data_IF_223165574126
#
_entry.id   IF_223165574126
#
_cell.length_a   1.000
_cell.length_b   1.000
_cell.length_c   1.000
_cell.angle_alpha   90.00
_cell.angle_beta   90.00
_cell.angle_gamma   90.00
#
_symmetry.space_group_name_H-M   'P 1'
#
loop_
_entity.id
_entity.type
_entity.pdbx_description
1 polymer ?
#
# COMPACT_ATOMS: atom_id res chain seq x y z
N UNK A 1 23.22 3.49 11.08
CA UNK A 1 23.43 4.63 10.06
C UNK A 1 22.44 5.14 9.11
N UNK A 2 21.47 3.91 8.34
CA UNK A 2 20.93 4.42 8.13
C UNK A 2 19.10 5.13 8.74
N UNK A 3 18.95 4.16 9.63
CA UNK A 3 18.22 4.58 11.01
C UNK A 3 18.74 5.82 11.75
N UNK A 4 19.26 5.96 12.19
CA UNK A 4 19.68 7.71 12.48
C UNK A 4 19.24 8.96 11.87
N UNK A 5 19.35 8.61 10.43
CA UNK A 5 18.58 9.86 9.67
C UNK A 5 17.50 9.58 9.43
N UNK A 6 16.75 8.61 9.33
CA UNK A 6 15.57 8.14 9.31
C UNK A 6 14.57 8.68 10.91
N UNK A 7 15.23 8.38 11.90
CA UNK A 7 14.57 8.78 13.33
C UNK A 7 14.82 10.21 13.76
N UNK A 8 15.52 10.97 12.86
CA UNK A 8 16.02 12.90 13.42
C UNK A 8 15.41 13.03 12.00
N UNK A 9 14.37 12.74 10.90
CA UNK A 9 13.72 13.42 9.76
C UNK A 9 12.60 12.57 10.49
N UNK A 10 12.04 11.86 11.04
CA UNK A 10 10.96 11.07 11.77
C UNK A 10 10.37 12.01 13.03
N UNK A 11 11.24 12.75 13.73
CA UNK A 11 11.33 13.55 14.90
C UNK A 11 10.75 15.22 14.61
N UNK A 12 10.94 15.26 13.45
CA UNK A 12 10.36 16.35 12.47
C UNK A 12 9.22 16.71 11.59
N UNK A 13 9.33 16.04 10.79
CA UNK A 13 8.60 15.58 9.17
C UNK A 13 8.27 14.16 8.74
N UNK A 14 6.75 14.16 9.09
CA UNK A 14 6.60 13.10 8.30
C UNK A 14 6.75 12.79 6.67
N UNK A 15 7.39 11.83 6.36
CA UNK A 15 7.33 11.46 4.93
C UNK A 15 6.71 10.55 4.55
N UNK A 16 5.78 11.13 4.00
CA UNK A 16 4.42 10.17 2.77
C UNK A 16 4.99 9.85 1.28
N UNK A 17 3.85 9.22 0.19
CA UNK A 17 4.12 10.05 -0.75
C UNK A 17 3.79 10.73 -1.02
N UNK A 18 4.44 11.20 -2.21
CA UNK A 18 4.09 12.61 -2.73
C UNK A 18 5.02 13.78 -1.92
N UNK A 19 5.87 13.97 -0.89
CA UNK A 19 6.52 14.41 0.13
C UNK A 19 7.94 14.66 -1.34
N UNK A 20 7.60 16.22 -1.61
CA UNK A 20 8.77 16.81 -2.36
C UNK A 20 10.33 16.85 -1.12
N UNK A 21 11.27 16.35 -1.53
CA UNK A 21 12.21 16.46 -1.27
C UNK A 21 13.92 17.26 -1.90
N UNK A 22 14.37 18.00 -1.25
CA UNK A 22 15.73 18.17 -1.87
C UNK A 22 16.85 17.75 -0.90
N UNK A 23 17.54 16.82 -1.30
CA UNK A 23 18.60 16.19 -1.02
C UNK A 23 20.10 16.57 -1.58
N UNK A 24 21.03 16.55 -0.12
CA UNK A 24 22.62 16.84 -0.37
C UNK A 24 23.17 15.49 0.02
N UNK A 25 23.85 14.61 -0.82
CA UNK A 25 24.55 13.54 -0.74
C UNK A 25 25.33 12.97 -1.66
N UNK A 26 26.07 11.80 -1.49
CA UNK A 26 27.02 11.33 -1.93
C UNK A 26 26.11 10.61 -3.10
N UNK A 27 26.20 10.42 -4.68
CA UNK A 27 26.18 9.77 -5.32
C UNK A 27 27.01 8.82 -5.41
N UNK A 28 26.32 6.90 -5.04
CA UNK A 28 27.11 5.66 -5.45
C UNK A 28 25.95 4.99 -6.01
N UNK A 29 26.65 3.49 -6.29
CA UNK A 29 25.69 2.92 -7.32
C UNK A 29 25.68 1.43 -5.99
N UNK A 30 24.98 1.26 -6.09
CA UNK A 30 24.55 -0.58 -5.31
C UNK A 30 23.31 -1.64 -6.30
N UNK A 31 23.98 -2.86 -6.67
CA UNK A 31 23.37 -3.59 -7.21
C UNK A 31 23.18 -2.91 -8.61
N UNK A 32 23.85 -1.97 -9.21
CA UNK A 32 23.57 -1.56 -10.60
C UNK A 32 22.33 -0.70 -10.59
N UNK A 33 22.15 0.15 -9.13
CA UNK A 33 20.68 0.92 -9.43
C UNK A 33 22.35 2.30 -8.61
N UNK A 34 21.63 3.84 -9.11
CA UNK A 34 22.12 4.84 -8.34
C UNK A 34 21.45 5.28 -7.41
N UNK A 35 22.29 5.48 -6.38
CA UNK A 35 21.71 5.71 -4.87
C UNK A 35 21.95 6.99 -4.45
N UNK A 36 21.18 8.22 -3.74
CA UNK A 36 22.20 9.38 -3.16
C UNK A 36 21.99 8.82 -1.62
N UNK A 37 23.33 9.70 -1.09
CA UNK A 37 23.05 9.28 0.47
C UNK A 37 23.76 9.83 0.94
N UNK A 38 22.75 10.95 2.01
CA UNK A 38 22.57 11.68 2.88
C UNK A 38 23.81 11.25 4.29
N UNK A 39 24.35 11.95 5.03
CA UNK A 39 25.20 11.89 5.63
C UNK A 39 24.31 12.12 7.12
N UNK A 40 23.59 13.11 6.82
CA UNK A 40 22.53 13.97 8.47
C UNK A 40 21.19 14.17 7.53
N UNK A 41 20.03 14.34 8.87
CA UNK A 41 19.14 14.52 8.52
C UNK A 41 18.67 15.85 7.85
N UNK A 42 19.60 16.37 8.30
CA UNK A 42 20.11 18.31 7.62
C UNK A 42 20.12 18.25 6.12
N UNK A 43 20.60 17.34 5.90
CA UNK A 43 20.84 17.57 4.61
C UNK A 43 19.88 17.20 3.47
N UNK A 44 18.36 16.25 4.14
CA UNK A 44 17.09 16.09 3.21
C UNK A 44 16.37 17.46 3.56
N UNK A 45 16.07 17.95 2.79
CA UNK A 45 15.03 19.30 2.98
C UNK A 45 13.67 19.08 2.17
N UNK A 46 12.17 18.85 3.02
CA UNK A 46 11.15 18.74 2.37
C UNK A 46 10.89 20.39 1.76
N UNK A 47 10.84 20.40 0.25
CA UNK A 47 10.58 21.29 -0.34
C UNK A 47 8.80 21.76 -0.96
N UNK A 48 8.15 20.72 -0.46
CA UNK A 48 6.65 21.14 -0.72
C UNK A 48 6.07 19.55 -0.42
N UNK A 49 4.72 19.66 -0.90
CA UNK A 49 3.93 18.24 -0.66
C UNK A 49 2.73 18.42 -2.14
N UNK A 50 3.15 17.35 -3.13
CA UNK A 50 2.13 17.40 -3.81
C UNK A 50 1.10 15.71 -4.03
N UNK A 51 -0.19 15.56 -3.31
CA UNK A 51 0.24 14.30 -2.96
C UNK A 51 -0.23 13.46 -4.61
N UNK A 52 0.38 11.78 -4.31
CA UNK A 52 0.08 11.36 -5.41
C UNK A 52 -1.07 11.67 -5.82
N UNK A 53 -1.39 11.59 -7.59
CA UNK A 53 -3.11 11.02 -8.09
C UNK A 53 -3.42 10.35 -7.66
N UNK A 54 -5.21 9.95 -7.10
CA UNK A 54 -5.70 9.20 -6.65
C UNK A 54 -5.35 8.22 -7.84
N UNK A 55 -4.91 6.97 -7.53
CA UNK A 55 -5.15 6.28 -8.79
C UNK A 55 -6.52 5.76 -9.08
N UNK A 56 -6.54 5.64 -10.38
CA UNK A 56 -7.78 5.65 -10.24
C UNK A 56 -8.27 4.06 -10.15
N UNK A 57 -9.67 3.73 -9.94
CA UNK A 57 -9.95 2.04 -9.42
C UNK A 57 -9.53 1.49 -10.70
N UNK A 58 -8.94 0.06 -10.84
CA UNK A 58 -8.92 -1.20 -11.47
C UNK A 58 -10.31 -1.80 -11.25
N UNK A 59 -10.67 -1.77 -12.11
CA UNK A 59 -12.46 -3.13 -12.71
C UNK A 59 -12.04 -4.04 -12.31
N UNK A 60 -12.55 -4.89 -10.96
CA UNK A 60 -11.70 -6.36 -11.10
C UNK A 60 -11.97 -7.22 -11.78
N UNK A 61 -13.01 -6.96 -12.94
CA UNK A 61 -13.26 -7.88 -14.49
C UNK A 61 -12.12 -7.77 -15.51
N UNK A 62 -11.65 -6.81 -14.98
CA UNK A 62 -9.86 -6.49 -16.30
C UNK A 62 -8.50 -7.27 -15.61
N UNK A 63 -8.58 -7.25 -13.99
CA UNK A 63 -7.48 -7.76 -13.22
C UNK A 63 -6.87 -9.42 -14.33
N UNK A 64 -6.22 -9.67 -15.38
CA UNK A 64 -5.45 -10.77 -15.34
C UNK A 64 -4.24 -11.43 -14.56
N UNK A 65 -4.40 -12.29 -14.39
CA UNK A 65 -3.38 -12.74 -13.05
C UNK A 65 -1.86 -12.56 -13.43
N UNK A 66 -1.62 -13.25 -14.73
CA UNK A 66 0.04 -13.41 -15.35
C UNK A 66 0.35 -11.56 -15.31
N UNK A 67 -0.87 -10.24 -15.33
CA UNK A 67 0.28 -9.45 -16.27
C UNK A 67 -0.10 -8.68 -14.52
N UNK A 68 -0.62 -8.59 -13.49
CA UNK A 68 -0.89 -7.87 -12.32
C UNK A 68 -0.29 -8.53 -11.05
N UNK A 69 0.01 -9.26 -11.20
CA UNK A 69 0.84 -10.10 -10.23
C UNK A 69 2.15 -9.12 -9.16
N UNK A 70 2.03 -9.14 -8.07
CA UNK A 70 3.08 -7.83 -7.77
C UNK A 70 2.49 -6.41 -7.80
N UNK A 71 1.86 -6.10 -8.23
CA UNK A 71 1.69 -5.00 -8.69
C UNK A 71 0.45 -4.58 -7.44
N UNK A 72 0.96 -3.07 -6.92
CA UNK A 72 0.34 -2.48 -5.95
C UNK A 72 -1.39 -2.13 -7.04
N UNK A 73 -2.16 -2.00 -6.93
CA UNK A 73 -3.46 -0.92 -7.58
C UNK A 73 -4.37 -0.89 -6.46
N UNK A 74 -5.33 -0.15 -7.17
CA UNK A 74 -6.49 0.20 -6.31
C UNK A 74 -7.88 -0.44 -6.71
N UNK A 75 -8.65 -0.86 -5.90
CA UNK A 75 -9.80 -1.41 -6.25
C UNK A 75 -10.88 -0.91 -5.71
N UNK A 76 -12.34 -0.98 -5.76
CA UNK A 76 -13.59 -0.81 -5.10
C UNK A 76 -14.46 -1.29 -5.50
N UNK A 77 -15.14 -1.66 -4.44
CA UNK A 77 -16.29 -2.53 -4.61
C UNK A 77 -16.83 -3.05 -3.07
N UNK A 78 -17.73 -3.69 -2.91
CA UNK A 78 -18.56 -4.31 -2.02
C UNK A 78 -18.39 -5.87 -1.00
N UNK A 79 -18.65 -5.46 0.52
CA UNK A 79 -17.54 -6.74 0.55
C UNK A 79 -18.42 -7.63 1.01
N UNK A 80 -18.69 -9.07 0.88
CA UNK A 80 -19.40 -10.05 0.92
C UNK A 80 -18.90 -10.44 2.27
N UNK A 81 -19.51 -11.68 2.54
CA UNK A 81 -19.71 -12.19 4.10
C UNK A 81 -17.82 -12.64 4.83
N UNK A 82 -17.77 -11.44 6.11
CA UNK A 82 -16.27 -12.39 6.74
C UNK A 82 -16.23 -13.96 6.73
N UNK A 83 -15.13 -14.05 6.18
CA UNK A 83 -14.41 -15.54 6.21
C UNK A 83 -13.23 -15.31 7.20
N UNK A 84 -13.31 -15.58 8.78
CA UNK A 84 -12.27 -15.69 9.61
C UNK A 84 -11.52 -17.39 9.17
N UNK A 85 -10.17 -16.62 9.37
CA UNK A 85 -9.34 -18.38 9.39
C UNK A 85 -8.17 -17.69 10.30
N UNK A 86 -6.81 -18.60 10.24
CA UNK A 86 -6.32 -19.00 11.32
C UNK A 86 -4.81 -17.97 11.84
N UNK A 87 -5.13 -16.80 10.42
CA UNK A 87 -4.34 -15.32 10.63
C UNK A 87 -4.88 -13.97 10.11
N UNK A 88 -6.38 -14.24 9.73
CA UNK A 88 -6.74 -13.27 9.67
C UNK A 88 -8.51 -13.77 8.99
N UNK A 89 -8.93 -12.39 8.13
CA UNK A 89 -10.02 -12.32 7.58
C UNK A 89 -10.03 -12.66 6.35
N UNK A 90 -11.34 -12.90 5.36
CA UNK A 90 -11.21 -12.95 3.83
C UNK A 90 -12.37 -12.67 4.08
N UNK A 91 -12.71 -11.52 2.84
CA UNK A 91 -13.53 -10.89 2.00
C UNK A 91 -13.76 -11.32 0.35
N UNK A 92 -14.87 -11.89 0.23
CA UNK A 92 -15.41 -11.44 -1.44
C UNK A 92 -15.88 -9.85 -1.40
N UNK A 93 -14.58 -9.13 -2.67
CA UNK A 93 -14.76 -8.26 -2.77
C UNK A 93 -15.50 -7.93 -4.01
N UNK A 94 -16.83 -7.33 -4.55
CA UNK A 94 -17.29 -7.36 -5.34
C UNK A 94 -17.32 -5.99 -6.61
N UNK A 95 -16.89 -5.49 -7.22
CA UNK A 95 -17.12 -4.24 -8.13
C UNK A 95 -18.25 -4.14 -9.19
N UNK A 96 -18.82 -4.95 -9.01
CA UNK A 96 -19.84 -5.42 -10.42
C UNK A 96 -19.48 -5.79 -11.97
N UNK A 97 -18.30 -5.97 -12.19
CA UNK A 97 -17.48 -5.91 -12.90
C UNK A 97 -16.56 -7.67 -12.85
N UNK A 98 -16.63 -7.97 -11.78
CA UNK A 98 -16.24 -9.10 -11.14
C UNK A 98 -15.59 -9.64 -9.99
N UNK A 99 -15.18 -10.39 -9.17
CA UNK A 99 -15.08 -10.75 -7.89
C UNK A 99 -13.39 -10.69 -7.72
N UNK A 100 -12.96 -10.51 -6.19
CA UNK A 100 -11.39 -11.05 -5.94
C UNK A 100 -11.94 -11.28 -4.72
N UNK A 101 -10.50 -11.88 -4.02
CA UNK A 101 -10.30 -12.12 -2.34
C UNK A 101 -9.81 -11.08 -1.64
N UNK A 102 -10.36 -10.41 -0.83
CA UNK A 102 -9.52 -8.73 -0.05
C UNK A 102 -9.19 -10.08 1.23
N UNK A 103 -8.13 -10.32 1.31
CA UNK A 103 -7.24 -10.49 2.43
C UNK A 103 -6.64 -9.80 3.55
N UNK A 104 -7.16 -9.79 4.63
CA UNK A 104 -6.84 -8.95 5.80
C UNK A 104 -6.30 -9.71 7.12
N UNK A 105 -4.62 -9.38 7.31
CA UNK A 105 -4.19 -10.40 8.26
C UNK A 105 -4.98 -9.56 9.40
N UNK A 106 -4.74 -10.30 10.27
CA UNK A 106 -5.33 -10.05 11.95
C UNK A 106 -4.78 -8.58 12.55
N UNK A 107 -3.76 -8.33 12.26
CA UNK A 107 -2.94 -6.88 12.53
C UNK A 107 -3.94 -6.22 12.21
N UNK A 108 -3.90 -6.25 10.34
CA UNK A 108 -4.54 -5.29 9.61
C UNK A 108 -6.07 -5.16 10.09
N UNK A 109 -6.88 -6.41 10.14
CA UNK A 109 -8.18 -6.36 10.61
C UNK A 109 -8.54 -5.57 11.27
N UNK A 110 -7.70 -6.07 12.94
CA UNK A 110 -7.84 -5.98 13.96
C UNK A 110 -7.76 -4.08 14.40
N UNK A 111 -7.06 -3.10 13.01
CA UNK A 111 -6.90 -1.91 13.58
C UNK A 111 -7.62 -1.36 12.68
N UNK A 112 -8.38 -1.79 11.83
CA UNK A 112 -9.68 -1.22 11.09
C UNK A 112 -10.60 -1.71 11.75
N UNK A 113 -10.75 -2.78 12.50
CA UNK A 113 -12.07 -3.07 12.71
C UNK A 113 -12.34 -1.80 14.22
N UNK A 114 -11.38 -1.50 14.97
CA UNK A 114 -10.92 -0.47 16.24
C UNK A 114 -11.86 0.80 15.95
N UNK A 115 -11.67 1.33 14.19
CA UNK A 115 -12.27 2.48 14.03
C UNK A 115 -13.46 2.31 13.06
N UNK A 116 -13.79 1.17 12.78
CA UNK A 116 -14.71 1.23 11.89
C UNK A 116 -15.25 -0.77 11.79
N UNK A 117 -17.08 -0.67 11.19
CA UNK A 117 -17.51 -2.08 10.98
C UNK A 117 -17.52 -2.53 9.37
N UNK A 118 -16.75 -3.59 9.91
CA UNK A 118 -16.57 -4.43 8.27
C UNK A 118 -17.13 -5.56 8.43
N UNK A 119 -18.34 -4.97 8.00
CA UNK A 119 -19.01 -6.19 7.37
C UNK A 119 -20.08 -6.39 5.91
N UNK A 120 -20.49 -7.50 5.47
CA UNK A 120 -21.50 -7.73 4.23
C UNK A 120 -22.13 -6.48 3.60
N UNK A 121 -21.98 -6.10 2.85
CA UNK A 121 -22.60 -5.00 2.51
C UNK A 121 -21.76 -3.65 2.05
N UNK A 122 -20.81 -3.42 2.94
CA UNK A 122 -19.90 -2.51 3.15
C UNK A 122 -19.04 -2.43 2.13
N UNK A 123 -19.10 -0.67 0.99
CA UNK A 123 -18.45 -0.46 -0.20
C UNK A 123 -17.12 0.55 0.65
N UNK A 124 -16.02 -0.55 -0.11
CA UNK A 124 -14.91 0.17 0.54
C UNK A 124 -14.16 0.75 -1.11
N UNK A 125 -13.04 1.55 -0.37
CA UNK A 125 -11.82 1.42 -1.33
C UNK A 125 -10.49 0.87 -0.98
N UNK A 126 -9.56 0.05 -1.18
CA UNK A 126 -8.74 -0.19 -0.90
C UNK A 126 -7.34 -0.14 -2.09
N UNK A 127 -6.25 0.03 -1.66
CA UNK A 127 -5.09 -0.06 -2.21
C UNK A 127 -4.16 -1.36 -1.59
N UNK A 128 -3.80 -1.82 -2.75
CA UNK A 128 -3.29 -2.99 -2.22
C UNK A 128 -2.69 -3.88 -3.19
N UNK A 129 -1.39 -4.78 -2.64
CA UNK A 129 -0.84 -5.82 -3.61
C UNK A 129 -1.32 -6.89 -3.98
N UNK A 130 -1.81 -7.10 -5.73
CA UNK A 130 -2.21 -8.62 -6.17
C UNK A 130 -1.30 -9.33 -5.94
N UNK A 131 -1.97 -10.30 -5.48
CA UNK A 131 -1.11 -11.68 -5.12
C UNK A 131 -2.09 -12.62 -5.83
N UNK A 132 -1.25 -13.92 -5.90
CA UNK A 132 -2.21 -15.15 -6.36
C UNK A 132 -1.57 -16.18 -4.96
N UNK A 133 -2.51 -16.78 -4.92
CA UNK A 133 -2.56 -18.30 -4.05
C UNK A 133 -3.18 -19.00 -4.01
N UNK A 134 -2.53 -20.07 -4.76
CA UNK A 134 -3.39 -21.63 -4.95
C UNK A 134 -4.19 -21.69 -6.08
N UNK A 135 -4.03 -20.29 -7.37
CA UNK A 135 -4.74 -20.37 -8.42
C UNK A 135 -6.12 -19.31 -8.00
N UNK A 136 -6.13 -18.78 -7.13
CA UNK A 136 -7.10 -17.55 -6.79
C UNK A 136 -5.83 -16.15 -6.50
N UNK A 137 -6.58 -15.19 -6.87
CA UNK A 137 -6.17 -13.85 -6.94
C UNK A 137 -6.70 -12.92 -5.61
N UNK A 138 -5.91 -12.66 -4.68
CA UNK A 138 -6.09 -11.98 -3.40
C UNK A 138 -5.41 -10.93 -3.12
#
# INVERSE_FOLDING_TARGET
MWQDVYDDLAAGQTLQAGTKVSVVGELSEYRGELEIIPRRAADVTVTGYTPPPAQEPLPIGRIIAGDFIDQIVTLTGTLGEPQPFSAGVKFTLDDGSGEITLLLWQDVYDDLAAGQTLQAGTKVSVVGELSEYRGELE
#
